data_IF_316343881693
#
_entry.id   IF_316343881693
#
_cell.length_a   1.000
_cell.length_b   1.000
_cell.length_c   1.000
_cell.angle_alpha   90.00
_cell.angle_beta   90.00
_cell.angle_gamma   90.00
#
_symmetry.space_group_name_H-M   'P 1'
#
loop_
_entity.id
_entity.type
_entity.pdbx_description
1 polymer ?
#
# COMPACT_ATOMS: atom_id res chain seq x y z
N UNK A 1 12.34 2.97 25.91
CA UNK A 1 11.92 3.70 25.63
C UNK A 1 9.99 3.62 25.77
N UNK A 2 9.93 2.72 24.77
CA UNK A 2 8.76 1.88 24.47
C UNK A 2 7.99 1.34 25.92
N UNK A 3 9.19 0.09 26.50
CA UNK A 3 8.58 -0.09 27.53
C UNK A 3 8.03 0.65 28.84
N UNK A 4 8.64 1.87 28.95
CA UNK A 4 8.00 2.74 30.17
C UNK A 4 6.37 3.91 29.36
N UNK A 5 6.50 3.70 28.35
CA UNK A 5 5.30 4.04 28.37
C UNK A 5 3.96 3.43 27.72
N UNK A 6 4.40 1.76 27.69
CA UNK A 6 3.16 0.75 27.63
C UNK A 6 2.50 0.68 28.85
N UNK A 7 1.35 1.08 28.57
CA UNK A 7 -0.13 1.12 29.46
C UNK A 7 0.07 2.02 30.47
N UNK A 8 1.19 3.40 29.70
CA UNK A 8 0.82 4.37 30.71
C UNK A 8 -0.65 5.17 30.19
N UNK A 9 -1.10 5.95 31.45
CA UNK A 9 -2.07 6.92 30.94
C UNK A 9 -1.90 8.23 29.77
N UNK A 10 -0.41 8.49 29.67
CA UNK A 10 0.02 9.71 28.76
C UNK A 10 0.38 8.77 27.39
N UNK A 11 0.66 7.34 27.29
CA UNK A 11 0.47 6.71 25.97
C UNK A 11 -0.94 6.70 25.87
N UNK A 12 -2.02 6.72 26.84
CA UNK A 12 -3.41 6.00 25.88
C UNK A 12 -4.28 7.51 25.68
N UNK A 13 -3.75 8.71 26.39
CA UNK A 13 -3.77 10.04 25.93
C UNK A 13 -3.46 10.36 24.32
N UNK A 14 -2.29 9.95 24.59
CA UNK A 14 -1.74 10.13 22.67
C UNK A 14 -2.43 9.36 21.84
N UNK A 15 -2.69 8.16 22.04
CA UNK A 15 -3.69 7.30 21.22
C UNK A 15 -5.32 7.75 20.65
N UNK A 16 -5.58 8.32 22.33
CA UNK A 16 -6.92 8.97 21.98
C UNK A 16 -6.75 10.10 21.01
N UNK A 17 -5.47 11.14 21.15
CA UNK A 17 -5.69 12.10 20.29
C UNK A 17 -5.62 11.52 18.53
N UNK A 18 -5.19 10.51 18.63
CA UNK A 18 -5.04 10.53 16.49
C UNK A 18 -6.46 9.79 16.67
N UNK A 19 -6.67 8.53 17.41
CA UNK A 19 -8.31 8.52 16.67
C UNK A 19 -9.24 9.67 16.58
N UNK A 20 -9.41 10.77 17.47
CA UNK A 20 -10.11 11.82 17.60
C UNK A 20 -9.67 12.81 16.52
N UNK A 21 -8.46 12.95 15.75
CA UNK A 21 -8.10 13.27 14.40
C UNK A 21 -8.70 12.40 13.28
N UNK A 22 -9.28 11.72 13.24
CA UNK A 22 -9.67 10.77 12.50
C UNK A 22 -11.34 10.69 12.42
N UNK A 23 -11.55 10.95 13.74
CA UNK A 23 -13.21 10.98 13.77
C UNK A 23 -13.74 10.05 13.55
N UNK A 24 -15.20 9.92 13.34
CA UNK A 24 -16.03 9.13 13.40
C UNK A 24 -15.89 7.88 11.89
N UNK A 25 -14.98 8.49 11.10
CA UNK A 25 -14.26 7.97 10.11
C UNK A 25 -13.38 7.10 10.49
N UNK A 26 -12.87 6.72 11.57
CA UNK A 26 -11.53 6.10 12.05
C UNK A 26 -11.63 4.91 12.25
N UNK A 27 -10.87 3.68 12.57
CA UNK A 27 -10.98 2.75 13.58
C UNK A 27 -10.12 2.95 14.90
N UNK A 28 -11.03 2.46 15.69
CA UNK A 28 -9.99 2.27 17.13
C UNK A 28 -8.79 1.90 17.10
N UNK A 29 -7.86 2.10 18.01
CA UNK A 29 -6.30 1.99 17.70
C UNK A 29 -6.06 1.75 19.61
N UNK A 30 -6.93 2.24 20.23
CA UNK A 30 -7.03 1.71 22.15
C UNK A 30 -6.56 0.71 22.17
N UNK A 31 -5.58 -0.34 22.18
CA UNK A 31 -5.14 -1.30 22.53
C UNK A 31 -4.04 -1.73 23.72
N UNK A 32 -3.90 -2.70 24.50
CA UNK A 32 -3.52 -2.94 25.27
C UNK A 32 -2.20 -3.42 24.90
N UNK A 33 -0.54 -2.99 25.62
CA UNK A 33 0.31 -2.85 24.78
C UNK A 33 1.03 -2.27 23.84
N UNK A 34 -0.06 -1.80 23.06
CA UNK A 34 -0.23 -0.43 22.09
C UNK A 34 0.67 0.67 22.06
N UNK A 35 1.99 1.13 21.82
CA UNK A 35 2.73 2.09 22.12
C UNK A 35 2.83 3.18 20.92
N UNK A 36 2.57 4.52 21.19
CA UNK A 36 2.64 5.66 19.78
C UNK A 36 4.46 5.76 19.95
N UNK A 37 4.97 5.58 18.86
CA UNK A 37 6.33 5.88 18.65
C UNK A 37 6.61 7.08 18.18
N UNK A 38 6.06 7.04 17.42
CA UNK A 38 6.77 8.76 16.64
C UNK A 38 4.90 9.15 15.74
N UNK A 39 5.01 10.14 15.17
CA UNK A 39 4.28 11.13 14.04
C UNK A 39 4.96 11.97 13.25
N UNK A 40 4.55 12.22 11.63
CA UNK A 40 4.86 13.32 11.09
C UNK A 40 4.72 13.50 9.92
N UNK A 41 4.94 14.73 9.05
CA UNK A 41 3.90 14.36 7.53
C UNK A 41 5.18 13.66 6.74
N UNK A 42 4.68 12.92 6.25
CA UNK A 42 5.81 12.27 4.92
C UNK A 42 5.15 12.57 3.39
N UNK A 43 6.15 12.81 2.23
CA UNK A 43 5.43 12.87 1.30
C UNK A 43 5.50 11.82 0.31
N UNK A 44 4.18 11.12 0.03
CA UNK A 44 3.96 9.78 -0.08
C UNK A 44 3.32 10.02 -1.89
N UNK A 45 4.16 9.35 -3.03
CA UNK A 45 4.01 9.61 -4.09
C UNK A 45 3.07 8.53 -4.38
N UNK A 46 2.25 8.74 -5.10
CA UNK A 46 1.07 8.69 -5.98
C UNK A 46 1.05 8.39 -7.07
N UNK A 47 0.10 8.11 -7.86
CA UNK A 47 0.32 7.64 -9.27
C UNK A 47 -0.06 9.28 -10.31
N UNK A 48 -0.79 10.07 -9.50
CA UNK A 48 -0.48 11.75 -10.37
C UNK A 48 0.46 12.65 -9.80
N UNK A 49 0.66 12.82 -8.72
CA UNK A 49 1.14 14.08 -8.15
C UNK A 49 1.80 13.29 -6.37
N UNK A 50 2.72 13.89 -5.98
CA UNK A 50 3.10 13.82 -4.89
C UNK A 50 2.01 13.94 -3.80
N UNK A 51 2.11 13.31 -2.53
CA UNK A 51 1.09 14.16 -1.71
C UNK A 51 1.23 14.25 -0.15
N UNK A 52 1.24 15.13 0.36
CA UNK A 52 1.56 15.20 2.36
C UNK A 52 0.48 14.36 2.59
N UNK A 53 1.15 13.43 3.82
CA UNK A 53 0.15 12.68 4.16
C UNK A 53 0.81 12.53 6.18
N UNK A 54 -0.32 12.45 6.88
CA UNK A 54 0.49 12.59 8.18
C UNK A 54 0.58 10.88 8.61
N UNK A 55 1.22 10.37 8.91
CA UNK A 55 2.20 9.57 9.48
C UNK A 55 2.07 8.73 10.96
N UNK A 56 1.58 7.68 11.50
CA UNK A 56 1.81 7.67 13.20
C UNK A 56 2.39 5.99 13.02
N UNK A 57 3.21 6.17 13.60
CA UNK A 57 4.17 4.87 14.11
C UNK A 57 4.12 4.45 15.12
N UNK A 58 3.23 3.19 15.39
CA UNK A 58 3.08 2.35 17.09
C UNK A 58 3.79 1.24 16.69
N UNK A 59 3.65 0.58 18.03
CA UNK A 59 4.82 -0.45 17.98
C UNK A 59 4.64 -2.00 16.91
N UNK A 60 3.35 -1.80 16.71
CA UNK A 60 2.63 -2.71 16.05
C UNK A 60 2.10 -2.55 14.49
N UNK A 61 1.84 -1.17 14.37
CA UNK A 61 1.15 -0.42 12.98
C UNK A 61 1.82 0.66 12.62
N UNK A 62 2.02 0.77 11.31
CA UNK A 62 1.80 1.88 10.77
C UNK A 62 0.61 2.44 10.07
N UNK A 63 0.41 3.92 10.59
CA UNK A 63 -0.44 4.24 10.17
C UNK A 63 -0.46 5.73 9.48
N UNK A 64 -1.70 5.69 8.37
CA UNK A 64 -1.28 6.95 7.45
C UNK A 64 -2.63 7.06 7.18
N UNK A 65 -3.10 8.60 7.08
CA UNK A 65 -4.05 9.30 6.59
C UNK A 65 -3.76 10.78 5.96
N UNK A 66 -4.70 10.93 4.75
CA UNK A 66 -4.98 12.09 4.02
C UNK A 66 -4.94 13.79 5.20
N UNK A 67 -4.53 14.74 4.90
CA UNK A 67 -4.52 16.04 6.01
C UNK A 67 -5.78 16.73 5.42
N UNK A 68 -6.89 16.76 6.37
CA UNK A 68 -7.76 18.02 6.22
C UNK A 68 -7.71 19.28 6.38
N UNK A 69 -7.35 19.05 7.85
CA UNK A 69 -7.11 20.34 8.76
C UNK A 69 -5.79 19.87 9.48
N UNK A 70 -4.48 20.63 8.89
CA UNK A 70 -3.35 20.00 10.00
C UNK A 70 -3.67 20.21 11.94
N UNK A 71 -3.11 19.29 12.41
CA UNK A 71 -3.19 18.60 13.19
C UNK A 71 -4.64 18.49 13.92
N UNK A 72 -5.51 18.65 13.39
CA UNK A 72 -7.09 18.34 13.89
C UNK A 72 -7.76 17.36 12.59
N UNK A 73 -7.92 17.33 11.80
CA UNK A 73 -8.53 16.43 11.20
C UNK A 73 -7.79 15.75 10.16
N UNK A 74 -7.83 14.24 9.94
CA UNK A 74 -7.53 13.37 9.06
C UNK A 74 -8.44 12.25 8.25
N UNK A 75 -8.37 12.02 6.95
CA UNK A 75 -9.40 11.21 6.56
C UNK A 75 -8.57 10.17 5.84
N UNK A 76 -9.64 8.99 5.23
CA UNK A 76 -8.73 7.97 4.43
C UNK A 76 -7.80 7.22 5.25
N UNK A 77 -8.03 7.10 6.84
CA UNK A 77 -6.99 6.26 7.50
C UNK A 77 -6.90 4.48 6.95
N UNK A 78 -5.02 4.67 6.65
CA UNK A 78 -5.03 3.30 6.46
C UNK A 78 -4.09 3.05 7.54
N UNK A 79 -4.55 1.41 8.05
CA UNK A 79 -3.53 0.57 8.98
C UNK A 79 -2.72 -0.26 8.70
N UNK A 80 -1.48 -0.58 8.68
CA UNK A 80 -0.73 -1.52 7.84
C UNK A 80 -0.10 -2.08 9.27
N UNK A 81 -0.53 -2.91 9.73
CA UNK A 81 0.64 -4.47 10.44
C UNK A 81 1.94 -4.32 9.97
N UNK A 82 2.98 -3.89 11.50
CA UNK A 82 4.08 -4.18 10.98
C UNK A 82 5.02 -5.40 10.58
N UNK A 83 4.82 -6.09 10.91
CA UNK A 83 5.29 -7.75 10.82
C UNK A 83 5.00 -7.64 8.72
N UNK A 84 3.93 -6.61 8.09
CA UNK A 84 3.43 -6.84 6.74
C UNK A 84 4.92 -6.09 5.52
N UNK A 85 5.55 -5.08 6.77
CA UNK A 85 6.72 -4.07 6.17
C UNK A 85 8.04 -4.47 5.96
N UNK A 86 7.78 -4.23 4.75
CA UNK A 86 9.67 -4.10 4.12
C UNK A 86 9.84 -2.96 3.87
N UNK A 87 11.21 -2.74 4.47
CA UNK A 87 11.26 -1.05 4.06
C UNK A 87 12.60 -1.49 2.97
N UNK A 88 12.95 -0.82 2.03
CA UNK A 88 14.24 -0.54 0.76
C UNK A 88 14.65 0.87 0.78
N UNK A 89 15.88 1.56 1.01
CA UNK A 89 16.24 2.39 0.85
C UNK A 89 16.00 2.89 -0.36
N UNK A 90 15.85 4.45 -1.21
CA UNK A 90 16.00 4.78 -2.18
C UNK A 90 16.72 5.89 -2.01
N UNK A 91 18.12 5.69 -2.94
CA UNK A 91 19.27 6.88 -3.46
C UNK A 91 18.57 7.98 -3.64
N UNK A 92 19.43 9.23 -3.58
CA UNK A 92 19.26 10.34 -4.12
C UNK A 92 19.33 10.58 -5.46
N UNK A 93 17.92 11.05 -6.40
CA UNK A 93 18.37 11.08 -7.36
C UNK A 93 17.66 12.55 -8.08
N UNK A 94 18.36 13.78 -8.80
CA UNK A 94 18.11 14.93 -9.05
C UNK A 94 17.37 15.36 -7.82
N UNK A 95 15.97 15.96 -8.05
CA UNK A 95 15.07 16.40 -6.68
C UNK A 95 14.95 15.46 -5.85
N UNK A 96 14.36 14.22 -6.19
CA UNK A 96 14.19 13.28 -5.74
C UNK A 96 15.44 12.94 -4.19
N UNK A 97 15.14 13.32 -2.74
CA UNK A 97 15.74 13.52 -1.67
C UNK A 97 15.17 12.89 -0.56
N UNK A 98 16.32 11.85 0.31
CA UNK A 98 15.77 11.30 1.34
C UNK A 98 14.22 10.06 1.36
N UNK A 99 14.13 9.46 0.49
CA UNK A 99 13.57 8.88 -0.34
C UNK A 99 13.67 7.17 0.59
N UNK A 100 12.41 6.16 0.41
CA UNK A 100 12.80 5.10 0.71
C UNK A 100 11.28 4.44 0.09
N UNK A 101 11.46 3.07 -0.23
CA UNK A 101 10.17 2.02 -0.37
C UNK A 101 9.53 1.59 0.86
N UNK A 102 8.38 1.62 1.31
CA UNK A 102 7.38 0.96 2.30
C UNK A 102 6.70 0.13 1.31
N UNK A 103 7.17 -1.66 1.10
CA UNK A 103 6.70 -2.65 0.65
C UNK A 103 5.48 -3.15 2.20
N UNK A 104 4.40 -3.39 1.29
CA UNK A 104 3.17 -4.27 1.93
C UNK A 104 2.75 -5.51 1.00
N UNK A 105 1.78 -6.18 1.88
CA UNK A 105 0.87 -7.08 0.67
C UNK A 105 0.17 -6.65 -0.21
N UNK A 106 -0.61 -5.03 0.18
CA UNK A 106 -1.87 -4.87 -0.59
C UNK A 106 -0.97 -3.43 -1.15
N UNK A 107 -0.10 -2.96 -1.10
CA UNK A 107 -0.05 -1.48 -1.89
C UNK A 107 1.28 -1.26 -1.36
N UNK A 108 2.33 -1.28 -2.12
CA UNK A 108 3.89 -0.46 -2.08
C UNK A 108 3.97 0.54 -1.92
N UNK A 109 4.60 1.46 -1.77
CA UNK A 109 4.84 2.88 -2.13
C UNK A 109 5.70 3.88 -1.48
N UNK A 110 6.47 4.62 -1.90
CA UNK A 110 7.79 5.41 -1.83
C UNK A 110 7.14 6.71 -0.88
N UNK A 111 7.89 7.07 -0.05
CA UNK A 111 7.62 8.63 1.20
C UNK A 111 9.16 8.92 0.76
N UNK A 112 8.85 10.33 0.81
CA UNK A 112 10.33 10.93 1.05
C UNK A 112 10.11 12.45 2.36
N UNK A 113 10.86 12.09 3.14
CA UNK A 113 11.46 12.75 4.46
C UNK A 113 11.67 14.58 4.06
N UNK A 114 11.32 15.08 5.12
CA UNK A 114 12.09 16.41 4.64
C UNK A 114 13.59 16.38 4.67
N UNK A 115 14.00 15.99 5.77
CA UNK A 115 15.16 16.20 5.95
C UNK A 115 15.86 14.41 5.79
N UNK A 116 17.37 14.22 5.37
CA UNK A 116 18.18 13.17 5.90
C UNK A 116 18.11 12.33 7.99
N UNK A 117 18.23 13.08 8.09
CA UNK A 117 17.52 12.71 9.52
C UNK A 117 16.29 11.85 10.08
N UNK A 118 15.25 12.78 9.41
CA UNK A 118 13.93 12.27 9.28
C UNK A 118 13.71 11.01 8.77
N UNK A 119 14.85 10.94 7.83
CA UNK A 119 14.27 9.74 7.32
C UNK A 119 15.23 8.48 7.89
N UNK A 120 16.23 8.80 8.57
CA UNK A 120 16.80 7.98 9.17
C UNK A 120 15.97 7.16 10.19
N UNK A 121 15.27 8.51 11.02
CA UNK A 121 14.96 7.61 12.24
C UNK A 121 13.58 7.08 12.06
N UNK A 122 12.90 7.60 10.57
CA UNK A 122 11.46 6.70 10.58
C UNK A 122 12.04 5.51 10.51
N UNK A 123 13.05 5.28 9.05
CA UNK A 123 13.57 3.88 9.11
C UNK A 123 14.01 3.03 9.80
N UNK A 124 14.56 3.41 10.79
CA UNK A 124 15.29 2.85 12.10
C UNK A 124 13.90 2.56 13.28
N UNK A 125 12.93 3.41 13.16
CA UNK A 125 12.39 3.05 14.07
C UNK A 125 10.91 1.99 13.90
N UNK A 126 11.09 1.90 12.54
CA UNK A 126 9.82 0.94 11.80
C UNK A 126 10.76 -0.40 11.90
N UNK A 127 11.93 -0.30 11.34
CA UNK A 127 12.87 -1.61 11.35
C UNK A 127 12.84 -2.14 12.87
N UNK A 128 13.27 -1.49 13.71
CA UNK A 128 12.87 -1.76 15.36
C UNK A 128 11.91 -2.60 15.83
N UNK A 129 10.91 -1.95 15.60
CA UNK A 129 9.61 -2.48 15.92
C UNK A 129 9.03 -3.10 15.28
N UNK A 130 9.31 -3.67 13.75
CA UNK A 130 9.62 -5.05 12.90
C UNK A 130 10.29 -6.12 13.42
N UNK A 131 11.72 -5.68 13.76
CA UNK A 131 12.45 -7.00 14.59
C UNK A 131 11.69 -7.49 15.68
N UNK A 132 11.01 -6.39 16.59
CA UNK A 132 10.87 -6.70 18.14
C UNK A 132 9.59 -7.97 17.98
N UNK A 133 8.54 -7.36 17.16
CA UNK A 133 7.44 -8.03 16.59
C UNK A 133 7.97 -9.70 16.04
N UNK A 134 8.90 -9.74 14.88
CA UNK A 134 9.95 -11.11 14.90
C UNK A 134 10.29 -11.88 15.61
N UNK A 135 10.54 -11.61 16.72
CA UNK A 135 11.47 -12.15 18.06
C UNK A 135 9.94 -12.61 19.14
N UNK A 136 8.94 -12.13 18.55
CA UNK A 136 7.76 -12.63 19.17
C UNK A 136 7.30 -13.79 18.61
N UNK A 137 7.59 -14.06 17.71
CA UNK A 137 7.26 -15.30 16.60
C UNK A 137 6.22 -14.60 15.91
N UNK A 138 6.13 -13.25 15.09
CA UNK A 138 5.26 -13.14 13.92
C UNK A 138 6.00 -13.24 12.78
N UNK A 139 5.55 -13.33 11.73
CA UNK A 139 6.38 -13.76 10.27
C UNK A 139 5.69 -13.03 9.39
N UNK A 140 6.83 -12.60 8.63
CA UNK A 140 6.52 -11.48 7.45
C UNK A 140 5.79 -12.28 6.44
N UNK A 141 5.03 -11.98 5.61
CA UNK A 141 4.67 -12.17 4.27
C UNK A 141 5.75 -12.97 2.87
N UNK A 142 4.93 -13.65 2.82
CA UNK A 142 6.19 -14.35 1.33
C UNK A 142 6.00 -12.94 0.31
N UNK A 143 5.28 -12.72 0.04
CA UNK A 143 4.90 -11.62 -1.53
C UNK A 143 4.74 -10.16 -0.58
N UNK A 144 5.10 -9.58 -1.34
CA UNK A 144 4.58 -7.70 -1.51
C UNK A 144 3.90 -7.58 -2.94
N UNK A 145 3.24 -6.56 -2.49
CA UNK A 145 2.63 -5.64 -3.89
C UNK A 145 3.56 -4.78 -4.73
N UNK A 146 3.39 -5.08 -6.01
CA UNK A 146 4.59 -4.07 -6.83
C UNK A 146 4.50 -2.69 -6.51
N UNK A 147 5.36 -2.22 -6.41
CA UNK A 147 5.77 -0.92 -6.93
C UNK A 147 4.52 0.13 -8.04
N UNK A 148 3.79 0.63 -7.79
CA UNK A 148 3.01 1.15 -9.45
C UNK A 148 4.30 2.21 -10.28
N UNK A 149 4.58 2.58 -11.28
CA UNK A 149 4.88 3.49 -11.84
C UNK A 149 4.09 4.65 -12.42
N UNK A 150 4.84 5.90 -11.60
CA UNK A 150 4.30 7.16 -12.21
C UNK A 150 3.42 7.31 -13.38
N UNK A 151 2.45 8.36 -13.08
CA UNK A 151 1.90 8.25 -15.07
C UNK A 151 2.91 9.23 -15.57
N UNK A 152 3.25 9.95 -14.90
CA UNK A 152 4.36 10.84 -16.04
C UNK A 152 5.67 10.35 -16.51
N UNK A 153 6.34 9.03 -15.79
CA UNK A 153 6.71 8.36 -16.01
C UNK A 153 6.52 7.52 -17.14
N UNK A 154 5.54 7.32 -17.63
CA UNK A 154 5.00 6.47 -18.67
C UNK A 154 4.44 6.95 -19.71
N UNK A 155 5.15 7.71 -20.64
CA UNK A 155 4.49 8.55 -21.91
C UNK A 155 4.32 7.27 -23.11
N UNK A 156 4.50 6.05 -23.14
CA UNK A 156 3.86 5.06 -23.49
C UNK A 156 4.15 3.85 -23.17
N UNK A 157 3.11 2.83 -23.50
CA UNK A 157 2.91 1.86 -23.10
C UNK A 157 4.42 0.77 -22.60
N UNK A 158 4.55 -0.01 -21.46
CA UNK A 158 5.74 -0.41 -20.99
C UNK A 158 5.61 -2.03 -21.48
N UNK A 159 4.18 -2.21 -22.12
CA UNK A 159 4.78 -3.63 -22.95
C UNK A 159 4.72 -3.50 -24.52
N UNK A 160 3.99 -2.99 -25.03
CA UNK A 160 4.28 -3.00 -26.58
C UNK A 160 4.79 -1.71 -26.89
N UNK A 161 5.56 -0.83 -26.48
CA UNK A 161 6.33 0.07 -26.73
C UNK A 161 6.30 1.32 -27.77
N UNK A 162 4.81 0.61 -28.30
CA UNK A 162 4.16 1.10 -29.39
C UNK A 162 2.81 2.25 -28.98
N UNK A 163 2.39 2.32 -28.69
CA UNK A 163 0.81 3.09 -28.12
C UNK A 163 1.56 3.71 -27.29
N UNK A 164 1.18 5.61 -27.59
CA UNK A 164 1.59 6.56 -26.79
C UNK A 164 0.39 6.73 -26.20
N UNK A 165 0.33 7.16 -25.15
CA UNK A 165 -0.90 7.27 -23.95
C UNK A 165 -1.36 8.83 -24.28
N UNK A 166 -2.31 9.14 -24.16
CA UNK A 166 -3.18 10.31 -24.71
C UNK A 166 -4.28 10.36 -23.65
N UNK A 167 -5.24 11.63 -24.05
CA UNK A 167 -6.53 11.16 -23.41
C UNK A 167 -7.23 10.45 -23.74
N UNK A 168 -7.58 9.85 -24.96
CA UNK A 168 -8.60 8.77 -25.21
C UNK A 168 -7.37 7.43 -25.17
N UNK A 169 -6.23 7.61 -25.59
CA UNK A 169 -5.52 6.37 -24.84
C UNK A 169 -5.45 6.01 -23.67
N UNK A 170 -6.08 6.01 -22.49
CA UNK A 170 -5.33 6.09 -21.36
C UNK A 170 -4.67 5.01 -20.69
N UNK A 171 -3.97 5.16 -19.36
CA UNK A 171 -3.22 4.63 -18.56
C UNK A 171 -4.14 3.81 -18.00
N UNK A 172 -3.25 2.24 -18.21
CA UNK A 172 -3.77 1.65 -16.78
C UNK A 172 -2.71 0.72 -16.30
N UNK A 173 -2.84 0.55 -14.97
CA UNK A 173 -1.40 -0.45 -13.84
C UNK A 173 -1.79 -1.65 -13.86
N UNK A 174 -1.08 -2.70 -14.54
CA UNK A 174 -0.88 -4.31 -14.00
C UNK A 174 -0.79 -3.85 -12.52
N UNK A 175 -1.71 -4.90 -11.77
CA UNK A 175 -1.92 -5.04 -10.64
C UNK A 175 -0.88 -5.65 -10.17
N UNK A 176 -0.15 -6.86 -10.56
CA UNK A 176 1.19 -7.57 -10.68
C UNK A 176 2.24 -7.36 -10.41
N UNK A 177 2.64 -6.45 -11.65
CA UNK A 177 4.19 -5.63 -12.03
C UNK A 177 4.10 -4.26 -11.50
N UNK A 178 3.22 -3.39 -11.66
CA UNK A 178 3.49 -1.82 -11.45
C UNK A 178 3.16 -1.47 -12.29
N UNK A 179 3.57 -2.22 -13.82
CA UNK A 179 3.37 -1.38 -15.21
C UNK A 179 2.89 -0.60 -15.62
N UNK A 180 2.74 0.69 -15.95
CA UNK A 180 1.64 0.94 -17.20
C UNK A 180 1.67 0.45 -18.02
N UNK A 181 0.19 0.08 -18.94
CA UNK A 181 0.01 -0.47 -20.37
C UNK A 181 -1.57 -0.16 -20.62
N UNK A 182 -1.35 0.00 -22.18
CA UNK A 182 -2.66 -0.03 -22.46
C UNK A 182 -3.93 -1.12 -22.33
N UNK A 183 -5.03 -0.75 -22.98
CA UNK A 183 -5.73 -1.42 -22.83
C UNK A 183 -5.86 -2.86 -23.03
N UNK A 184 -5.32 -2.92 -24.50
CA UNK A 184 -5.18 -4.15 -25.61
C UNK A 184 -3.68 -4.74 -24.92
N UNK A 185 -2.73 -4.60 -24.39
CA UNK A 185 -1.85 -5.40 -23.41
C UNK A 185 -2.34 -5.41 -22.00
N UNK A 186 -3.42 -5.67 -21.46
CA UNK A 186 -4.03 -5.40 -20.65
C UNK A 186 -5.46 -5.76 -20.41
N UNK A 187 -5.68 -6.70 -21.49
CA UNK A 187 -7.44 -6.79 -21.49
C UNK A 187 -8.05 -8.02 -20.32
N UNK A 188 -7.21 -8.57 -19.65
CA UNK A 188 -7.55 -9.62 -18.47
C UNK A 188 -7.12 -9.23 -17.16
N UNK A 189 -7.95 -10.33 -16.21
CA UNK A 189 -7.91 -10.03 -14.52
C UNK A 189 -7.93 -10.90 -14.30
N UNK A 190 -7.20 -11.37 -13.26
CA UNK A 190 -6.28 -12.29 -12.40
C UNK A 190 -6.86 -11.96 -11.00
N UNK A 191 -7.12 -12.78 -10.19
CA UNK A 191 -7.23 -12.87 -8.73
C UNK A 191 -6.06 -12.78 -7.89
N UNK A 192 -5.39 -11.66 -7.78
CA UNK A 192 -3.97 -11.55 -6.67
C UNK A 192 -4.47 -11.77 -5.11
N UNK A 193 -4.32 -12.98 -4.89
CA UNK A 193 -4.10 -12.98 -3.51
C UNK A 193 -3.17 -12.66 -2.49
N UNK A 194 -3.70 -12.21 -1.36
CA UNK A 194 -2.72 -10.94 -0.69
C UNK A 194 -3.57 -9.51 -0.75
N UNK A 195 -3.60 -9.28 -2.28
CA UNK A 195 -4.07 -7.79 -2.99
C UNK A 195 -5.09 -7.78 -3.04
N UNK A 196 -5.98 -8.50 -3.52
CA UNK A 196 -7.55 -8.45 -3.74
C UNK A 196 -8.31 -9.41 -3.59
N UNK A 197 -9.56 -9.29 -2.93
CA UNK A 197 -10.56 -10.57 -2.90
C UNK A 197 -11.30 -10.58 -4.53
N UNK A 198 -11.21 -10.14 -5.15
CA UNK A 198 -11.57 -9.90 -6.72
C UNK A 198 -10.56 -9.69 -7.47
N UNK A 199 -10.98 -10.26 -9.10
CA UNK A 199 -10.04 -10.56 -10.18
C UNK A 199 -9.64 -9.13 -10.47
N UNK A 200 -8.10 -8.38 -10.56
CA UNK A 200 -7.53 -7.22 -10.70
C UNK A 200 -7.30 -6.65 -12.27
N UNK A 201 -7.06 -6.32 -12.56
CA UNK A 201 -6.49 -5.44 -14.44
C UNK A 201 -5.19 -6.47 -14.27
N UNK A 202 -4.36 -7.24 -15.17
CA UNK A 202 -3.13 -7.62 -15.43
C UNK A 202 -2.35 -7.48 -16.48
N UNK A 203 -1.34 -7.12 -16.59
CA UNK A 203 -0.89 -7.13 -18.43
C UNK A 203 -1.07 -8.78 -18.92
N UNK A 204 -0.76 -8.71 -19.64
CA UNK A 204 -1.13 -10.40 -20.99
C UNK A 204 0.12 -11.11 -20.62
N UNK A 205 1.53 -10.43 -19.83
CA UNK A 205 2.40 -11.42 -19.76
C UNK A 205 2.37 -11.68 -18.31
N UNK A 206 2.09 -10.78 -17.06
CA UNK A 206 1.69 -11.19 -15.61
C UNK A 206 0.50 -12.38 -15.77
N UNK A 207 -0.57 -12.06 -16.65
CA UNK A 207 -2.00 -13.36 -17.06
C UNK A 207 -0.84 -14.64 -17.43
N UNK A 208 -0.25 -14.61 -17.96
CA UNK A 208 0.23 -16.24 -18.78
C UNK A 208 1.47 -16.30 -17.92
N UNK A 209 2.30 -16.04 -16.68
CA UNK A 209 2.79 -16.48 -15.90
C UNK A 209 2.15 -16.77 -15.06
N UNK A 210 1.02 -16.58 -14.27
CA UNK A 210 0.20 -16.55 -13.15
C UNK A 210 -0.74 -17.86 -13.67
N UNK A 211 -0.97 -17.92 -14.87
CA UNK A 211 -1.83 -19.56 -14.86
C UNK A 211 -0.66 -20.47 -15.26
N UNK A 212 0.22 -19.88 -15.91
CA UNK A 212 1.55 -21.23 -16.10
C UNK A 212 1.39 -21.70 -14.00
N UNK A 213 1.51 -21.22 -13.35
CA UNK A 213 1.68 -21.48 -12.01
C UNK A 213 0.47 -22.16 -11.31
N UNK A 214 -0.72 -22.31 -11.77
CA UNK A 214 -1.42 -23.14 -12.09
C UNK A 214 -1.88 -24.46 -12.22
N UNK A 215 -0.53 -24.89 -13.32
CA UNK A 215 -0.89 -26.18 -13.43
C UNK A 215 -1.09 -26.81 -12.29
N UNK A 216 -2.10 -27.99 -12.23
CA UNK A 216 -2.79 -29.00 -11.14
C UNK A 216 -0.95 -29.67 -10.92
N UNK A 217 -0.88 -29.53 -9.88
CA UNK A 217 -0.20 -30.81 -9.31
C UNK A 217 -0.17 -31.81 -9.64
N UNK A 218 0.84 -33.05 -10.21
CA UNK A 218 0.29 -34.63 -10.23
C UNK A 218 -0.79 -35.19 -9.55
N UNK A 219 -2.07 -35.37 -9.34
CA UNK A 219 -2.75 -35.66 -8.60
C UNK A 219 -2.49 -37.40 -8.82
N UNK A 220 -1.87 -38.26 -7.76
CA UNK A 220 -1.50 -39.15 -8.04
C UNK A 220 -3.25 -39.93 -8.49
N UNK A 221 -2.84 -41.51 -9.66
CA UNK A 221 -3.69 -41.51 -9.86
C UNK A 221 -4.80 -42.28 -8.96
N UNK A 222 -5.90 -41.83 -8.97
CA UNK A 222 -7.01 -42.29 -8.23
C UNK A 222 -7.76 -43.22 -8.72
N UNK A 223 -7.74 -44.95 -8.27
CA UNK A 223 -8.44 -45.50 -9.28
C UNK A 223 -9.71 -45.81 -9.51
N UNK A 224 -9.46 -45.79 -10.88
CA UNK A 224 -10.78 -46.21 -11.85
C UNK A 224 -12.12 -46.53 -10.75
N UNK A 225 -13.11 -45.94 -11.08
CA UNK A 225 -14.52 -46.21 -11.46
C UNK A 225 -15.51 -45.21 -12.57
N UNK A 226 -16.44 -46.36 -12.90
CA UNK A 226 -17.07 -46.11 -14.02
C UNK A 226 -18.03 -45.23 -13.88
N UNK A 227 -18.51 -44.34 -15.06
CA UNK A 227 -20.36 -44.23 -15.46
C UNK A 227 -20.63 -42.79 -15.99
N UNK A 228 -20.78 -42.16 -16.86
CA UNK A 228 -21.86 -42.03 -17.89
C UNK A 228 -22.44 -41.50 -18.44
N UNK A 229 -22.40 -40.33 -19.86
CA UNK A 229 -23.66 -40.02 -20.46
C UNK A 229 -24.54 -38.62 -19.98
N UNK A 230 -23.79 -37.69 -20.81
CA UNK A 230 -25.19 -36.76 -21.36
C UNK A 230 -24.68 -35.23 -21.59
N UNK A 231 -24.88 -34.82 -22.71
CA UNK A 231 -24.67 -33.55 -23.87
C UNK A 231 -25.28 -32.58 -23.35
N UNK A 232 -24.66 -31.36 -23.87
CA UNK A 232 -25.39 -30.39 -24.56
C UNK A 232 -25.76 -28.73 -23.68
N UNK A 233 -25.35 -27.90 -24.65
CA UNK A 233 -25.95 -26.81 -24.49
C UNK A 233 -25.56 -25.24 -24.48
N UNK A 234 -24.80 -24.38 -24.97
CA UNK A 234 -24.10 -23.33 -24.59
C UNK A 234 -25.37 -22.49 -24.31
N UNK A 235 -25.38 -21.61 -23.54
CA UNK A 235 -26.06 -20.15 -23.58
C UNK A 235 -25.52 -19.37 -23.49
N UNK A 236 -24.65 -18.13 -23.87
CA UNK A 236 -24.35 -16.87 -23.52
C UNK A 236 -24.65 -15.60 -22.76
N UNK A 237 -24.24 -15.12 -21.66
CA UNK A 237 -25.10 -14.08 -21.36
C UNK A 237 -24.29 -12.94 -21.09
N UNK A 238 -23.92 -12.11 -22.05
CA UNK A 238 -23.35 -10.72 -22.35
C UNK A 238 -23.68 -10.16 -20.84
N UNK A 239 -22.55 -9.25 -20.50
CA UNK A 239 -22.50 -8.53 -19.03
C UNK A 239 -21.62 -7.12 -19.31
N UNK A 240 -22.63 -6.14 -19.70
CA UNK A 240 -21.97 -4.60 -19.53
C UNK A 240 -21.09 -4.29 -18.19
N UNK A 241 -20.04 -3.71 -17.88
CA UNK A 241 -19.04 -3.20 -17.09
C UNK A 241 -20.09 -2.18 -16.78
N UNK A 242 -20.80 -2.28 -15.18
CA UNK A 242 -21.28 -1.63 -14.21
C UNK A 242 -19.65 -0.55 -13.90
N UNK A 243 -19.51 0.59 -13.72
CA UNK A 243 -18.74 1.38 -13.91
C UNK A 243 -18.34 1.87 -12.05
N UNK A 244 -16.92 1.31 -11.78
CA UNK A 244 -16.71 1.57 -9.81
C UNK A 244 -16.21 3.03 -10.20
N UNK A 245 -16.93 3.94 -9.52
CA UNK A 245 -16.05 5.22 -9.28
C UNK A 245 -14.73 5.83 -8.59
N UNK A 246 -13.93 5.84 -9.60
CA UNK A 246 -12.65 6.74 -9.19
C UNK A 246 -12.90 8.05 -8.67
N UNK A 247 -12.99 8.34 -7.82
CA UNK A 247 -13.67 9.82 -7.26
C UNK A 247 -12.65 10.91 -7.76
N UNK A 248 -13.32 11.58 -8.06
CA UNK A 248 -12.69 13.27 -8.28
C UNK A 248 -12.47 13.74 -7.19
N UNK A 249 -11.61 14.28 -6.62
CA UNK A 249 -12.06 15.72 -5.83
C UNK A 249 -10.46 16.83 -6.31
N UNK A 250 -10.87 17.66 -6.55
CA UNK A 250 -9.68 18.97 -6.88
C UNK A 250 -9.48 19.66 -5.57
N UNK A 251 -8.06 19.46 -5.19
CA UNK A 251 -7.32 19.86 -4.80
C UNK A 251 -7.21 21.32 -5.04
N UNK A 252 -7.05 22.73 -4.00
CA UNK A 252 -6.84 23.92 -4.13
C UNK A 252 -6.40 24.26 -2.90
N UNK A 253 -5.03 23.98 -2.49
CA UNK A 253 -4.34 24.47 -1.09
C UNK A 253 -2.95 24.33 -0.83
N UNK A 254 -2.77 25.16 0.07
CA UNK A 254 -1.09 25.98 -0.13
C UNK A 254 -0.09 25.26 0.74
N UNK A 255 1.31 25.54 0.74
CA UNK A 255 2.18 24.39 1.51
C UNK A 255 2.50 25.05 2.70
N UNK A 256 1.87 23.05 3.66
CA UNK A 256 1.92 23.14 4.94
C UNK A 256 3.64 23.34 5.59
N UNK A 257 4.15 24.38 6.05
CA UNK A 257 5.16 24.44 7.13
C UNK A 257 5.35 23.35 7.75
N UNK A 258 6.00 22.21 7.94
CA UNK A 258 6.63 20.96 8.27
C UNK A 258 6.97 21.38 9.63
N UNK A 259 6.44 20.93 11.07
CA UNK A 259 6.86 21.03 12.16
C UNK A 259 6.52 19.66 12.93
N UNK A 260 8.05 18.80 12.44
CA UNK A 260 7.47 17.22 13.52
C UNK A 260 8.18 17.35 14.63
N UNK A 261 7.49 16.63 16.09
CA UNK A 261 7.56 16.88 17.32
C UNK A 261 8.61 15.82 18.09
N UNK A 262 9.31 15.00 17.25
CA UNK A 262 10.34 14.12 17.39
C UNK A 262 11.26 14.31 19.13
N UNK A 263 11.46 15.49 19.41
CA UNK A 263 12.45 15.79 20.52
C UNK A 263 11.64 15.58 21.99
N UNK A 264 10.36 15.31 22.12
CA UNK A 264 9.77 15.27 23.12
C UNK A 264 10.19 13.91 23.57
N UNK A 265 10.63 12.94 23.27
CA UNK A 265 10.77 11.91 23.93
C UNK A 265 11.94 11.40 24.05
N UNK A 266 13.20 12.59 24.40
CA UNK A 266 14.50 12.57 25.45
C UNK A 266 14.72 13.63 26.06
N UNK A 267 13.81 13.95 26.59
CA UNK A 267 13.62 14.82 27.93
C UNK A 267 12.52 14.94 28.71
N UNK A 268 12.69 13.24 29.67
CA UNK A 268 11.96 13.48 30.22
C UNK A 268 12.49 11.41 31.18
#
# INVERSE_FOLDING_TARGET
>A
MVDKLRNSEANTRRIENVEACFGSSGRKLLETGRVLIGEGILIKICRKKPKARQFFLFNDLLIYGSIIINRKRYSNQHIIPLEEVKLENIEDEGDARNGWLIKTRIKSFLVYASTPSEKREWMLHIERCIQDLLKEGRLPPSDYAALWVPDKEAVKCMCCHTSHFTVIQRRHHCRACGKVVCSSCSSKSFMLEGISKKPVRVCDTCYNKLCQGMSPKPVAPLGQLVGGGGENSLRTRDSSPINANDSSDSDGEEPLQQQNDWERAHDE
#
